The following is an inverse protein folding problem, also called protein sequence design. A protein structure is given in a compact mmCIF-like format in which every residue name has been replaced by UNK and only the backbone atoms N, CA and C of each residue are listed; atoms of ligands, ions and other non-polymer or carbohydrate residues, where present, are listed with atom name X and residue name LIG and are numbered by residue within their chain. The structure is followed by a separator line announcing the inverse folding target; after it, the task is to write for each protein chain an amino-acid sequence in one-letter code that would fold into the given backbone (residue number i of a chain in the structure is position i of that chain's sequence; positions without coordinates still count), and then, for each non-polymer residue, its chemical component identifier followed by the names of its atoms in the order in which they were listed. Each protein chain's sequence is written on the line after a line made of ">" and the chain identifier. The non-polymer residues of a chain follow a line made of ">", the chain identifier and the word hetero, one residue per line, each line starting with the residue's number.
data_IF_579451089805
#
_entry.id   IF_579451089805
#
_cell.length_a   1.000
_cell.length_b   1.000
_cell.length_c   1.000
_cell.angle_alpha   90.00
_cell.angle_beta   90.00
_cell.angle_gamma   90.00
#
_symmetry.space_group_name_H-M   'P 1'
#
loop_
_entity.id
_entity.type
_entity.pdbx_description
1 polymer ?
#
# COMPACT_ATOMS: atom_id res chain seq x y z
N UNK A 1 2.68 -14.23 -5.62
CA UNK A 1 2.27 -13.24 -5.14
C UNK A 1 2.52 -12.18 -5.86
N UNK A 2 1.91 -10.93 -5.96
CA UNK A 2 2.68 -10.47 -6.50
C UNK A 2 2.30 -8.48 -5.81
N UNK A 3 3.23 -7.41 -5.70
CA UNK A 3 2.93 -6.16 -5.22
C UNK A 3 3.42 -5.32 -6.24
N UNK A 4 2.37 -3.91 -5.65
CA UNK A 4 2.87 -2.92 -6.47
C UNK A 4 2.65 -1.56 -5.44
N UNK A 5 3.01 -0.27 -5.86
CA UNK A 5 2.55 0.48 -4.97
C UNK A 5 1.32 1.24 -4.96
N UNK A 6 0.60 1.42 -4.30
CA UNK A 6 -0.56 2.37 -4.69
C UNK A 6 -0.76 3.02 -3.78
N UNK A 7 -1.79 4.19 -3.96
CA UNK A 7 -2.04 4.88 -2.87
C UNK A 7 -3.01 4.95 -1.72
N UNK A 8 -3.03 4.74 -0.78
CA UNK A 8 -4.06 4.96 0.43
C UNK A 8 -4.46 5.97 0.95
N UNK A 9 -5.90 5.57 1.14
CA UNK A 9 -6.81 7.20 2.08
C UNK A 9 -6.71 6.68 3.47
N UNK A 10 -6.05 7.57 4.38
CA UNK A 10 -6.38 6.78 5.94
C UNK A 10 -6.90 8.44 6.22
N UNK A 11 -7.91 8.35 7.08
CA UNK A 11 -8.91 8.81 7.77
C UNK A 11 -8.60 9.03 8.78
N UNK A 12 -8.26 10.14 9.62
CA UNK A 12 -8.25 10.10 11.31
C UNK A 12 -9.06 11.90 11.44
N UNK A 13 -9.94 11.35 12.41
CA UNK A 13 -10.98 12.18 12.81
C UNK A 13 -11.61 13.70 12.04
N UNK A 14 -11.84 12.44 10.94
CA UNK A 14 -12.84 13.52 9.86
C UNK A 14 -11.80 14.15 8.63
N UNK A 15 -10.94 14.36 8.83
CA UNK A 15 -9.20 14.21 7.88
C UNK A 15 -8.74 13.45 7.40
N UNK A 16 -8.66 13.65 6.12
CA UNK A 16 -7.90 11.98 4.92
C UNK A 16 -6.22 13.03 4.54
N UNK A 17 -5.69 11.90 4.76
CA UNK A 17 -3.95 12.05 4.36
C UNK A 17 -4.17 10.73 3.09
N UNK A 18 -3.40 11.10 2.14
CA UNK A 18 -2.76 10.47 1.17
C UNK A 18 -1.28 9.77 1.53
N UNK A 19 -1.34 8.00 1.25
CA UNK A 19 0.32 7.77 1.53
C UNK A 19 0.49 6.87 0.72
N UNK A 20 1.84 6.54 0.05
CA UNK A 20 2.01 5.33 -1.04
C UNK A 20 2.32 4.32 0.19
N UNK A 21 2.04 3.34 -0.06
CA UNK A 21 2.01 1.81 0.61
C UNK A 21 2.64 0.87 -0.67
N UNK A 22 3.10 -0.19 0.01
CA UNK A 22 3.58 -1.36 -0.98
C UNK A 22 1.73 -2.17 -0.29
N UNK A 23 1.11 -3.03 -1.62
CA UNK A 23 0.26 -3.24 -1.58
C UNK A 23 0.26 -4.75 -2.21
N UNK A 24 0.26 -6.18 -1.41
CA UNK A 24 0.48 -7.01 -1.73
C UNK A 24 -0.58 -8.10 -2.61
N UNK A 25 -0.72 -8.64 -3.66
CA UNK A 25 -1.86 -9.43 -3.93
C UNK A 25 -1.79 -10.55 -4.13
N UNK A 26 -2.96 -11.47 -3.67
CA UNK A 26 -3.20 -12.65 -3.92
C UNK A 26 -3.18 -13.08 -5.12
N UNK A 27 -3.21 -14.38 -5.86
CA UNK A 27 -3.05 -15.11 -7.15
C UNK A 27 -4.08 -14.39 -7.94
N UNK A 28 -4.89 -14.40 -7.79
CA UNK A 28 -6.69 -13.44 -8.03
C UNK A 28 -6.43 -12.40 -8.21
N UNK A 29 -4.87 -11.51 -8.06
CA UNK A 29 -4.92 -10.51 -8.19
C UNK A 29 -5.75 -9.58 -7.25
N UNK A 30 -6.46 -10.00 -6.16
CA UNK A 30 -7.00 -9.29 -5.37
C UNK A 30 -6.43 -8.89 -4.09
N UNK A 31 -6.35 -7.53 -3.50
CA UNK A 31 -5.30 -6.67 -2.52
C UNK A 31 -5.78 -7.74 -1.18
N UNK A 32 -4.82 -8.23 -1.09
CA UNK A 32 -4.31 -8.82 0.32
C UNK A 32 -3.70 -8.75 1.34
N UNK A 33 -2.62 -7.51 1.41
CA UNK A 33 -2.00 -7.20 2.57
C UNK A 33 -1.55 -5.54 2.03
N UNK A 34 -1.23 -4.58 3.13
CA UNK A 34 -0.46 -3.85 2.91
C UNK A 34 0.33 -3.74 3.95
N UNK A 35 1.87 -2.53 3.46
CA UNK A 35 2.51 -2.49 4.65
C UNK A 35 1.63 -1.52 5.70
N UNK A 36 1.91 -1.76 6.84
CA UNK A 36 1.42 -0.75 8.08
C UNK A 36 1.92 0.77 7.85
N UNK A 37 3.29 0.99 7.71
CA UNK A 37 3.48 2.39 7.70
C UNK A 37 3.36 2.84 5.90
N UNK A 38 3.52 4.26 5.58
CA UNK A 38 3.98 4.34 3.89
C UNK A 38 5.42 4.09 3.69
N UNK A 39 5.97 3.72 2.99
CA UNK A 39 7.03 3.28 2.31
C UNK A 39 7.85 4.58 2.43
N UNK A 40 9.04 4.61 2.35
CA UNK A 40 9.96 5.94 2.08
C UNK A 40 10.49 5.82 0.82
N UNK A 41 11.24 6.74 -0.14
CA UNK A 41 12.41 6.73 -1.13
C UNK A 41 13.60 6.23 -0.67
N UNK A 42 14.07 5.26 -0.64
CA UNK A 42 15.50 4.96 -0.40
C UNK A 42 15.82 3.71 -1.45
N UNK A 43 17.37 4.07 -1.53
CA UNK A 43 17.91 2.86 -3.05
C UNK A 43 19.43 2.95 -1.95
N UNK A 44 19.99 1.78 -2.38
CA UNK A 44 21.61 2.09 -2.50
C UNK A 44 22.54 2.37 -3.69
N UNK A 45 21.59 2.96 -5.00
CA UNK A 45 22.32 3.64 -5.72
C UNK A 45 21.57 4.32 -6.19
N UNK A 46 21.48 5.87 -7.34
CA UNK A 46 20.68 6.90 -7.85
C UNK A 46 19.93 6.20 -8.91
N UNK A 47 20.50 5.16 -9.94
CA UNK A 47 19.77 4.84 -11.04
C UNK A 47 18.44 3.87 -9.89
N UNK A 48 18.32 3.18 -8.85
CA UNK A 48 18.00 2.08 -8.04
C UNK A 48 16.47 3.28 -7.43
N UNK A 49 16.99 4.71 -7.08
CA UNK A 49 16.33 5.66 -6.54
C UNK A 49 14.95 6.08 -7.27
N UNK A 50 15.38 6.22 -8.73
CA UNK A 50 15.42 6.68 -10.07
C UNK A 50 14.09 5.68 -10.37
N UNK A 51 14.61 4.64 -10.22
CA UNK A 51 13.07 3.62 -10.33
C UNK A 51 12.17 3.10 -9.46
N UNK A 52 12.48 3.41 -8.26
CA UNK A 52 11.49 3.52 -6.82
C UNK A 52 10.60 4.60 -7.10
N UNK A 53 11.49 5.80 -7.20
CA UNK A 53 10.29 6.50 -7.85
C UNK A 53 9.30 7.18 -9.05
N UNK A 54 9.81 5.94 -10.00
CA UNK A 54 8.75 5.95 -11.17
C UNK A 54 7.63 5.19 -10.67
N UNK A 55 8.33 4.08 -10.09
CA UNK A 55 7.14 3.00 -9.83
C UNK A 55 6.33 3.61 -8.71
N UNK A 56 6.71 4.90 -8.07
CA UNK A 56 5.99 5.23 -6.54
C UNK A 56 4.72 6.25 -7.10
N UNK A 57 4.87 7.10 -8.40
CA UNK A 57 4.43 8.07 -9.45
C UNK A 57 3.54 6.56 -9.84
N UNK A 58 3.38 5.60 -10.59
CA UNK A 58 2.84 5.08 -11.37
C UNK A 58 1.73 4.75 -10.28
N UNK A 59 1.68 4.95 -8.57
CA UNK A 59 0.35 4.46 -7.62
C UNK A 59 -0.49 5.70 -7.86
N UNK A 60 0.00 6.75 -8.37
CA UNK A 60 -1.11 8.13 -9.06
C UNK A 60 -2.17 8.04 -9.91
N UNK A 61 -2.02 6.72 -10.84
CA UNK A 61 -2.74 6.39 -11.87
C UNK A 61 -3.82 5.83 -11.02
N UNK A 62 -3.66 4.86 -10.70
CA UNK A 62 -4.39 3.93 -10.09
C UNK A 62 -5.66 4.29 -9.05
N UNK A 63 -6.39 3.05 -9.10
CA UNK A 63 -7.39 4.01 -7.91
C UNK A 63 -7.06 3.76 -6.41
N UNK A 64 -7.77 5.02 -5.64
CA UNK A 64 -7.14 5.40 -4.42
C UNK A 64 -7.73 3.84 -3.64
N UNK A 65 -6.94 3.11 -2.73
CA UNK A 65 -7.53 2.31 -2.16
C UNK A 65 -8.24 2.70 -0.43
N UNK A 66 -8.41 2.60 0.48
CA UNK A 66 -8.75 2.97 1.64
C UNK A 66 -7.59 1.87 2.36
N UNK A 67 -6.71 2.27 3.64
CA UNK A 67 -6.04 1.52 4.63
C UNK A 67 -7.48 0.64 5.54
N UNK A 68 -8.45 1.68 5.62
CA UNK A 68 -9.38 0.78 6.78
C UNK A 68 -9.58 -0.44 6.25
N UNK A 69 -9.51 -0.62 5.05
CA UNK A 69 -9.98 -1.67 4.16
C UNK A 69 -9.26 -3.12 4.39
N UNK A 70 -7.96 -2.88 5.06
CA UNK A 70 -7.00 -3.91 5.36
C UNK A 70 -7.06 -4.08 6.90
N UNK A 71 -7.64 -3.40 7.70
CA UNK A 71 -7.72 -3.45 8.90
C UNK A 71 -8.78 -4.12 9.83
N UNK A 72 -9.27 -4.94 10.91
CA UNK A 72 -10.24 -5.25 11.31
C UNK A 72 -11.89 -4.66 10.86
N UNK A 73 -12.35 -5.80 10.51
CA UNK A 73 -13.97 -5.40 9.44
C UNK A 73 -13.43 -4.58 7.90
N UNK A 74 -12.82 -4.72 7.68
CA UNK A 74 -12.20 -4.15 6.11
C UNK A 74 -12.25 -5.02 4.91
N UNK A 75 -12.56 -4.97 3.88
CA UNK A 75 -12.79 -5.22 3.11
C UNK A 75 -11.98 -6.45 2.41
N UNK A 76 -10.55 -6.20 2.76
CA UNK A 76 -9.28 -6.98 2.78
C UNK A 76 -8.50 -7.83 3.95
N UNK A 77 -9.85 -7.38 4.74
CA UNK A 77 -9.37 -7.79 6.11
C UNK A 77 -8.93 -9.29 5.85
N UNK A 78 -8.33 -9.72 6.66
CA UNK A 78 -8.15 -11.60 6.92
C UNK A 78 -8.52 -11.90 8.44
N UNK A 79 -8.99 -12.82 8.55
CA UNK A 79 -9.81 -13.21 9.83
C UNK A 79 -7.94 -13.63 10.55
N UNK A 80 -6.71 -14.21 10.27
CA UNK A 80 -5.88 -14.46 11.27
C UNK A 80 -4.72 -12.85 11.69
N UNK A 81 -5.68 -11.48 11.30
CA UNK A 81 -4.90 -10.22 11.27
C UNK A 81 -3.46 -10.02 10.43
N UNK A 82 -3.94 -10.82 9.21
CA UNK A 82 -2.74 -10.46 8.19
C UNK A 82 -3.00 -9.78 7.12
N UNK A 83 -3.97 -8.97 7.47
CA UNK A 83 -4.38 -7.70 6.05
C UNK A 83 -3.56 -6.52 6.20
N UNK A 84 -2.32 -6.30 7.27
CA UNK A 84 -1.79 -5.48 7.40
C UNK A 84 -0.07 -5.96 7.88
N UNK A 85 0.69 -5.50 7.00
CA UNK A 85 2.03 -6.42 6.93
C UNK A 85 2.50 -5.04 7.86
N UNK A 86 3.36 -5.82 9.54
CA UNK A 86 4.07 -5.13 10.33
C UNK A 86 5.75 -4.90 9.76
N UNK A 87 6.10 -5.22 8.63
CA UNK A 87 7.44 -4.77 8.56
C UNK A 87 8.10 -3.56 8.84
#
# INVERSE_FOLDING_TARGET
>A
MTWNHRVLAHEHKGELTFAIHEIFYNDDGIPNMCTENAVGVVSESLPGLSDTLRRMRSALIEPILNYADFGPGGKYYKKTGWGVDYA
#
